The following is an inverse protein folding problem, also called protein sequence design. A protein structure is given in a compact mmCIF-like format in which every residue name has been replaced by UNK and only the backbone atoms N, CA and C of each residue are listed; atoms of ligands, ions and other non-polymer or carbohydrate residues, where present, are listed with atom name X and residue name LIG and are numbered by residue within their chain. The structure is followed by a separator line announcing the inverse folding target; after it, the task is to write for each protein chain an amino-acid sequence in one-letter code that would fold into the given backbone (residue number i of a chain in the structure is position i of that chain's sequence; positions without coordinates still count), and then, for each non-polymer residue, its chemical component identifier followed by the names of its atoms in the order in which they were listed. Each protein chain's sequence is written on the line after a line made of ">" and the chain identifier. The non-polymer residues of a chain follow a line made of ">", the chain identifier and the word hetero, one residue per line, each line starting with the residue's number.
data_IF_071839902296
#
_entry.id   IF_071839902296
#
_cell.length_a   1.000
_cell.length_b   1.000
_cell.length_c   1.000
_cell.angle_alpha   90.00
_cell.angle_beta   90.00
_cell.angle_gamma   90.00
#
_symmetry.space_group_name_H-M   'P 1'
#
loop_
_entity.id
_entity.type
_entity.pdbx_description
1 polymer ?
#
# COMPACT_ATOMS: atom_id res chain seq x y z
N UNK A 1 2.01 9.96 -6.06
CA UNK A 1 0.91 9.99 -7.12
C UNK A 1 -0.49 9.84 -6.65
N UNK A 2 -1.54 10.01 -6.77
CA UNK A 2 -3.14 10.15 -6.59
C UNK A 2 -3.02 8.67 -6.68
N UNK A 3 -4.45 8.37 -5.79
CA UNK A 3 -5.00 7.15 -5.95
C UNK A 3 -6.19 7.34 -5.15
N UNK A 4 -7.46 6.27 -5.48
CA UNK A 4 -8.70 6.29 -4.99
C UNK A 4 -8.69 5.38 -4.09
N UNK A 5 -7.79 4.03 -4.15
CA UNK A 5 -7.31 3.16 -3.28
C UNK A 5 -6.34 2.21 -3.03
N UNK A 6 -5.47 1.87 -2.34
CA UNK A 6 -4.07 0.89 -1.81
C UNK A 6 -4.56 -0.23 -1.41
N UNK A 7 -4.78 -1.15 -1.72
CA UNK A 7 -4.69 -3.19 -1.44
C UNK A 7 -2.78 -2.82 -1.17
N UNK A 8 -2.64 -3.14 0.42
CA UNK A 8 -1.19 -3.82 0.52
C UNK A 8 -1.97 -5.36 1.74
N UNK A 9 -0.25 -6.11 0.81
CA UNK A 9 0.04 -7.41 1.34
C UNK A 9 0.66 -7.30 2.98
N UNK A 10 -0.04 -6.86 4.24
CA UNK A 10 0.21 -6.86 5.76
C UNK A 10 0.52 -8.43 5.79
N UNK A 11 1.42 -8.16 6.97
CA UNK A 11 1.92 -9.70 7.62
C UNK A 11 0.66 -10.00 8.47
N UNK A 12 -0.16 -8.86 9.57
CA UNK A 12 -1.62 -9.58 10.07
C UNK A 12 -2.51 -9.88 9.13
N UNK A 13 -2.23 -9.67 7.64
CA UNK A 13 -3.26 -10.14 6.51
C UNK A 13 -3.33 -8.57 5.43
N UNK A 14 -4.39 -9.15 4.44
CA UNK A 14 -4.69 -8.31 3.60
C UNK A 14 -5.12 -7.22 4.18
N UNK A 15 -5.08 -6.29 3.61
CA UNK A 15 -6.00 -4.48 3.87
C UNK A 15 -5.87 -3.89 2.92
N UNK A 16 -6.79 -2.81 2.48
CA UNK A 16 -7.38 -1.63 1.97
C UNK A 16 -7.20 -0.53 2.04
N UNK A 17 -6.43 0.62 1.91
CA UNK A 17 -6.66 2.19 2.54
C UNK A 17 -7.41 2.99 1.49
N UNK A 18 -8.41 3.81 1.90
CA UNK A 18 -9.28 4.30 1.40
C UNK A 18 -8.93 6.00 1.37
N UNK A 19 -9.52 7.31 1.17
CA UNK A 19 -9.51 7.92 1.13
C UNK A 19 -10.59 8.33 3.01
N UNK A 20 -9.17 9.00 3.39
CA UNK A 20 -9.67 9.67 4.90
C UNK A 20 -9.47 8.44 5.66
N UNK A 21 -8.65 7.45 5.54
CA UNK A 21 -8.36 6.20 6.77
C UNK A 21 -7.45 6.78 8.31
N UNK A 22 -7.79 6.34 9.19
CA UNK A 22 -6.97 6.57 10.56
C UNK A 22 -5.91 6.88 10.46
N UNK A 23 -4.66 7.34 11.01
CA UNK A 23 -3.52 7.09 10.80
C UNK A 23 -2.94 5.68 11.46
N UNK A 24 -1.87 4.63 10.63
CA UNK A 24 -1.82 3.44 10.52
C UNK A 24 -0.34 3.00 10.07
N UNK A 25 0.46 2.10 10.68
CA UNK A 25 1.78 2.04 10.45
C UNK A 25 1.60 0.23 10.30
N UNK A 26 2.12 -0.12 9.30
CA UNK A 26 2.06 -2.01 9.40
C UNK A 26 3.33 -2.46 8.95
N UNK A 27 3.62 -3.59 8.72
CA UNK A 27 5.06 -4.48 8.01
C UNK A 27 4.30 -4.91 7.10
N UNK A 28 4.64 -5.27 6.24
CA UNK A 28 4.50 -5.74 4.74
C UNK A 28 4.90 -7.09 4.24
N UNK A 29 4.63 -8.30 4.34
CA UNK A 29 4.94 -9.06 3.84
C UNK A 29 5.46 -9.45 2.25
N UNK A 30 6.23 -10.42 1.46
CA UNK A 30 5.99 -10.41 0.19
C UNK A 30 4.96 -10.82 -0.89
N UNK A 31 4.27 -10.10 -1.79
CA UNK A 31 3.26 -10.34 -2.43
C UNK A 31 2.87 -8.39 -3.52
N UNK A 32 1.97 -8.72 -3.54
CA UNK A 32 1.87 -7.94 -4.36
C UNK A 32 1.02 -6.67 -4.04
N UNK A 33 1.43 -5.05 -4.24
CA UNK A 33 0.74 -3.66 -3.82
C UNK A 33 -0.12 -3.34 -4.57
N UNK A 34 -1.43 -3.22 -5.05
CA UNK A 34 -2.63 -2.75 -5.60
C UNK A 34 -2.99 -1.11 -5.77
N UNK A 35 -2.66 -0.59 -6.44
CA UNK A 35 -2.39 1.16 -6.50
C UNK A 35 -3.81 1.28 -7.58
N UNK A 36 -5.47 1.84 -6.81
CA UNK A 36 -5.90 1.99 -8.24
C UNK A 36 -6.29 3.48 -8.17
N UNK A 37 -5.93 4.46 -9.18
CA UNK A 37 -6.40 5.34 -9.74
C UNK A 37 -7.77 5.36 -10.41
N UNK A 38 -8.27 6.76 -10.84
CA UNK A 38 -9.45 6.84 -11.68
C UNK A 38 -9.51 6.66 -12.95
N UNK A 39 -8.27 5.99 -13.56
CA UNK A 39 -7.61 5.60 -14.54
C UNK A 39 -7.42 4.34 -14.86
N UNK A 40 -6.75 3.67 -13.95
CA UNK A 40 -6.22 2.11 -13.86
C UNK A 40 -5.92 1.98 -12.73
N UNK A 41 -5.29 0.43 -12.72
CA UNK A 41 -4.87 -0.30 -11.61
C UNK A 41 -3.02 -0.47 -12.12
N UNK A 42 -2.20 -0.16 -10.89
CA UNK A 42 -1.16 -0.35 -10.80
C UNK A 42 -1.04 -1.25 -10.04
N UNK A 43 -0.08 -2.34 -10.30
CA UNK A 43 0.36 -3.69 -9.55
C UNK A 43 2.16 -3.39 -9.70
N UNK A 44 2.55 -3.24 -7.80
CA UNK A 44 3.82 -3.88 -7.65
C UNK A 44 3.78 -4.62 -6.97
N UNK A 45 5.01 -5.60 -7.10
CA UNK A 45 5.84 -6.49 -6.47
C UNK A 45 6.48 -6.11 -5.42
N UNK A 46 6.65 -6.77 -3.78
CA UNK A 46 7.23 -6.36 -2.93
C UNK A 46 7.49 -7.58 -2.42
N UNK A 47 8.60 -7.94 -1.49
CA UNK A 47 9.47 -8.83 -0.87
C UNK A 47 9.59 -8.35 0.53
N UNK A 48 9.60 -7.35 1.11
CA UNK A 48 8.99 -7.31 2.23
C UNK A 48 8.91 -5.59 2.90
N UNK A 49 8.65 -4.85 3.98
CA UNK A 49 8.67 -3.70 4.02
C UNK A 49 7.97 -2.94 4.82
N UNK A 50 7.20 -1.52 5.09
CA UNK A 50 6.24 -0.86 5.66
C UNK A 50 5.56 -0.06 5.16
N UNK A 51 4.91 0.55 5.57
CA UNK A 51 3.41 1.56 5.12
C UNK A 51 3.06 2.31 6.09
N UNK A 52 3.53 3.85 5.81
CA UNK A 52 2.73 4.67 6.73
C UNK A 52 1.44 5.42 6.08
N UNK A 53 0.50 5.68 7.00
CA UNK A 53 -0.54 6.09 6.59
C UNK A 53 -1.00 7.55 7.09
N UNK A 54 -0.89 8.42 6.80
CA UNK A 54 -0.75 9.94 7.42
C UNK A 54 -1.58 10.70 6.76
N UNK A 55 -2.65 11.59 7.47
CA UNK A 55 -2.97 12.73 6.94
C UNK A 55 -3.32 12.42 5.15
N UNK A 56 -4.07 11.46 4.60
CA UNK A 56 -4.25 11.08 3.48
C UNK A 56 -3.25 10.86 2.97
N UNK A 57 -1.62 10.72 3.39
CA UNK A 57 -0.51 10.52 2.51
C UNK A 57 -0.41 9.53 3.08
N UNK A 58 0.31 8.47 1.78
CA UNK A 58 0.29 6.56 1.97
C UNK A 58 1.67 6.34 1.69
N UNK A 59 3.31 6.36 2.43
CA UNK A 59 4.26 6.26 2.42
C UNK A 59 4.63 5.05 2.99
N UNK A 60 5.29 4.08 1.38
CA UNK A 60 5.34 3.09 1.65
C UNK A 60 6.96 3.03 1.21
N UNK A 61 7.89 2.15 1.99
CA UNK A 61 9.11 1.44 1.92
C UNK A 61 9.27 0.23 2.22
N UNK A 62 9.60 -0.08 0.76
CA UNK A 62 9.75 -1.61 0.36
C UNK A 62 11.20 -1.80 -0.10
N UNK A 63 11.14 -3.20 0.08
CA UNK A 63 12.48 -4.05 -0.82
C UNK A 63 11.91 -4.41 -1.82
N UNK A 64 12.13 -4.00 -3.04
CA UNK A 64 11.09 -4.58 -4.16
C UNK A 64 11.84 -6.08 -4.89
N UNK A 65 11.03 -6.43 -5.66
CA UNK A 65 11.52 -7.67 -6.34
C UNK A 65 11.80 -7.21 -8.10
N UNK A 66 13.02 -6.58 -8.32
CA UNK A 66 12.82 -6.73 -9.88
C UNK A 66 12.32 -7.46 -10.91
#
# INVERSE_FOLDING_TARGET
>A
GEAVAVSFPGTAGAFQVLNNHAPLISSLKAGQIKVRNNKEELFFSVKSGFVEVLKNNVTVLIESVE
#
